data_IF_212065049404
#
_entry.id   IF_212065049404
#
_cell.length_a   1.000
_cell.length_b   1.000
_cell.length_c   1.000
_cell.angle_alpha   90.00
_cell.angle_beta   90.00
_cell.angle_gamma   90.00
#
_symmetry.space_group_name_H-M   'P 1'
#
loop_
_entity.id
_entity.type
_entity.pdbx_description
1 polymer ?
#
# COMPACT_ATOMS: atom_id res chain seq x y z
N UNK A 1 1.79 -0.94 -14.96
CA UNK A 1 0.80 -1.45 -13.46
C UNK A 1 1.01 -3.13 -13.59
N UNK A 2 1.59 -3.88 -12.94
CA UNK A 2 2.51 -5.59 -12.73
C UNK A 2 1.59 -5.26 -10.91
N UNK A 3 1.55 -6.35 -10.96
CA UNK A 3 1.42 -6.50 -9.18
C UNK A 3 2.56 -7.16 -8.68
N UNK A 4 3.63 -7.10 -8.24
CA UNK A 4 4.70 -7.12 -7.59
C UNK A 4 4.35 -8.24 -6.63
N UNK A 5 4.32 -9.44 -6.71
CA UNK A 5 4.39 -10.50 -5.94
C UNK A 5 5.45 -10.87 -4.93
N UNK A 6 6.53 -10.15 -5.51
CA UNK A 6 7.58 -10.67 -4.65
C UNK A 6 7.83 -9.32 -3.91
N UNK A 7 7.77 -8.05 -3.68
CA UNK A 7 7.22 -6.81 -3.15
C UNK A 7 6.58 -7.05 -2.30
N UNK A 8 5.29 -7.26 -2.47
CA UNK A 8 4.21 -8.07 -1.15
C UNK A 8 4.74 -9.16 -0.27
N UNK A 9 5.41 -10.23 -1.13
CA UNK A 9 6.20 -11.44 -0.05
C UNK A 9 6.92 -10.95 0.98
N UNK A 10 7.77 -9.60 0.47
CA UNK A 10 8.80 -9.06 1.46
C UNK A 10 7.85 -8.80 2.85
N UNK A 11 6.99 -7.68 1.99
CA UNK A 11 6.38 -6.85 3.21
C UNK A 11 5.66 -7.56 3.94
N UNK A 12 4.71 -8.93 3.66
CA UNK A 12 3.99 -9.57 4.64
C UNK A 12 5.07 -10.34 5.50
N UNK A 13 6.25 -11.02 5.39
CA UNK A 13 6.97 -11.45 6.04
C UNK A 13 7.64 -10.41 6.76
N UNK A 14 7.98 -9.08 6.29
CA UNK A 14 8.59 -8.14 7.49
C UNK A 14 7.40 -7.75 8.69
N UNK A 15 5.89 -7.45 8.03
CA UNK A 15 5.62 -6.92 9.06
C UNK A 15 3.78 -7.63 9.51
N UNK A 16 4.42 -8.76 9.22
CA UNK A 16 2.75 -10.03 8.92
C UNK A 16 1.40 -9.22 8.02
N UNK A 17 0.19 -8.95 9.03
CA UNK A 17 -0.79 -8.74 7.79
C UNK A 17 -0.75 -7.15 6.95
N UNK A 18 -0.41 -7.14 5.61
CA UNK A 18 -0.38 -6.53 4.39
C UNK A 18 -2.12 -6.13 3.56
N UNK A 19 -2.26 -5.22 3.68
CA UNK A 19 -3.35 -4.21 2.71
C UNK A 19 -2.71 -3.44 1.73
N UNK A 20 -3.00 -4.25 0.03
CA UNK A 20 -2.62 -3.70 -1.31
C UNK A 20 -3.92 -2.83 -1.43
N UNK A 21 -3.42 -1.52 -1.28
CA UNK A 21 -4.43 -0.42 -2.01
C UNK A 21 -4.07 0.18 -3.43
N UNK A 22 -5.06 0.19 -4.54
CA UNK A 22 -4.96 0.82 -5.84
C UNK A 22 -6.15 1.91 -5.89
N UNK A 23 -5.55 2.65 -6.66
CA UNK A 23 -6.51 3.60 -7.15
C UNK A 23 -7.26 3.24 -8.49
N UNK A 24 -8.26 3.05 -8.42
CA UNK A 24 -9.64 2.10 -9.51
C UNK A 24 -9.42 3.32 -10.56
N UNK A 25 -9.79 4.11 -10.00
CA UNK A 25 -10.37 6.00 -10.64
C UNK A 25 -10.41 6.75 -9.65
N UNK A 26 -10.34 7.91 -10.82
CA UNK A 26 -10.06 9.16 -10.32
C UNK A 26 -11.21 10.24 -11.04
N UNK A 27 -11.50 11.28 -10.13
CA UNK A 27 -12.80 12.67 -11.05
C UNK A 27 -11.80 13.50 -10.38
N UNK A 28 -11.37 14.50 -11.41
CA UNK A 28 -11.29 15.52 -11.04
C UNK A 28 -9.59 15.23 -10.96
N UNK A 29 -9.21 16.79 -10.02
CA UNK A 29 -7.68 16.67 -9.61
C UNK A 29 -7.48 15.32 -8.85
N UNK A 30 -6.42 14.65 -8.45
CA UNK A 30 -5.89 13.79 -7.46
C UNK A 30 -4.51 13.74 -7.00
N UNK A 31 -4.35 14.09 -5.82
CA UNK A 31 -3.22 13.44 -5.28
C UNK A 31 -2.08 12.04 -6.53
N UNK A 32 -2.92 11.49 -6.36
CA UNK A 32 -2.25 9.71 -7.20
C UNK A 32 -3.15 9.56 -8.13
N UNK A 33 -2.98 9.09 -9.47
CA UNK A 33 -3.69 9.07 -10.47
C UNK A 33 -3.99 7.31 -10.12
N UNK A 34 -4.91 7.13 -11.91
CA UNK A 34 -5.40 5.67 -11.76
C UNK A 34 -4.23 4.62 -11.57
N UNK A 35 -4.25 3.98 -10.92
CA UNK A 35 -3.39 3.00 -10.82
C UNK A 35 -2.33 2.91 -9.83
N UNK A 36 -2.35 3.95 -9.23
CA UNK A 36 -0.75 4.49 -8.17
C UNK A 36 -1.83 2.92 -7.22
N UNK A 37 -0.70 2.55 -6.23
CA UNK A 37 -0.56 1.61 -5.35
C UNK A 37 0.09 0.97 -4.35
N UNK A 38 -0.33 1.19 -3.02
CA UNK A 38 0.86 1.31 -2.11
C UNK A 38 0.28 -0.08 -1.03
N UNK A 39 1.47 -0.60 -0.23
CA UNK A 39 1.36 -1.46 0.64
C UNK A 39 0.87 -0.81 2.02
N UNK A 40 0.11 -1.36 2.90
CA UNK A 40 -0.59 -0.62 3.97
C UNK A 40 -0.25 -1.88 5.07
N UNK A 41 0.34 -1.54 6.15
CA UNK A 41 0.42 -2.43 7.09
C UNK A 41 -0.14 -1.55 8.50
N UNK A 42 -0.16 -2.33 9.52
CA UNK A 42 -0.49 -2.08 11.29
C UNK A 42 1.29 -0.93 11.67
N UNK A 43 1.23 0.14 12.32
CA UNK A 43 2.61 0.13 12.90
C UNK A 43 2.54 0.06 14.27
N UNK A 44 3.08 -1.07 14.36
CA UNK A 44 3.69 -2.07 15.85
C UNK A 44 3.93 -0.16 16.73
N UNK A 45 5.08 0.82 16.36
CA UNK A 45 6.02 1.17 16.69
C UNK A 45 4.67 2.87 17.55
N UNK A 46 3.53 2.77 16.84
CA UNK A 46 2.79 3.77 16.95
C UNK A 46 1.41 2.85 17.65
N UNK A 47 0.58 3.65 18.76
CA UNK A 47 -0.97 2.75 18.93
C UNK A 47 -1.63 3.44 17.97
N UNK A 48 -2.37 2.13 17.61
CA UNK A 48 -3.02 2.50 16.44
C UNK A 48 -2.64 2.86 14.99
N UNK A 49 -1.17 3.36 15.05
CA UNK A 49 -0.80 3.63 13.64
C UNK A 49 -0.94 2.85 12.56
N UNK A 50 -0.51 3.56 11.03
CA UNK A 50 -0.51 2.59 10.12
C UNK A 50 0.71 3.08 9.26
N UNK A 51 1.49 2.21 8.80
CA UNK A 51 2.15 2.51 7.74
C UNK A 51 2.15 2.14 6.34
N UNK A 52 2.85 3.09 5.33
CA UNK A 52 2.84 2.77 4.15
C UNK A 52 4.70 2.74 2.93
N UNK A 53 4.11 2.04 2.00
CA UNK A 53 5.06 2.09 1.26
C UNK A 53 4.40 2.02 -0.29
N UNK A 54 4.85 2.75 -1.22
CA UNK A 54 4.28 3.16 -2.20
C UNK A 54 4.07 4.13 -3.22
N UNK A 55 4.03 4.48 -3.93
CA UNK A 55 3.23 5.65 -4.85
C UNK A 55 1.55 5.33 -5.25
#
# INVERSE_FOLDING_TARGET
>A
MSFDLRALRAAVARHGAVWRVVVAETRGSSPREVGASMLVWRDGARDGGVAQSGT
#
